data_IF_765489464680
#
_entry.id   IF_765489464680
#
_cell.length_a   1.000
_cell.length_b   1.000
_cell.length_c   1.000
_cell.angle_alpha   90.00
_cell.angle_beta   90.00
_cell.angle_gamma   90.00
#
_symmetry.space_group_name_H-M   'P 1'
#
loop_
_entity.id
_entity.type
_entity.pdbx_description
1 polymer ?
#
# COMPACT_ATOMS: atom_id res chain seq x y z
N UNK A 1 20.55 -16.41 21.08
CA UNK A 1 19.61 -15.05 21.42
C UNK A 1 19.55 -13.61 19.94
N UNK A 2 18.37 -13.62 19.37
CA UNK A 2 18.38 -12.49 18.45
C UNK A 2 19.27 -11.33 18.98
N UNK A 3 20.20 -11.23 17.81
CA UNK A 3 21.26 -10.14 17.85
C UNK A 3 20.41 -8.69 18.22
N UNK A 4 21.23 -7.09 18.68
CA UNK A 4 20.52 -6.09 18.26
C UNK A 4 20.37 -5.38 17.51
N UNK A 5 21.44 -6.00 16.70
CA UNK A 5 21.53 -5.20 15.24
C UNK A 5 20.39 -5.45 14.10
N UNK A 6 20.30 -6.71 14.37
CA UNK A 6 19.34 -7.65 13.90
C UNK A 6 17.27 -7.65 14.21
N UNK A 7 17.58 -6.89 14.95
CA UNK A 7 16.04 -6.79 15.97
C UNK A 7 15.74 -5.23 15.14
N UNK A 8 16.85 -4.51 15.25
CA UNK A 8 16.91 -2.92 14.92
C UNK A 8 16.58 -2.83 13.66
N UNK A 9 17.48 -3.66 12.65
CA UNK A 9 17.15 -3.84 10.81
C UNK A 9 15.45 -4.35 10.82
N UNK A 10 14.83 -5.72 11.42
CA UNK A 10 13.89 -5.68 11.16
C UNK A 10 12.74 -4.51 11.42
N UNK A 11 12.85 -3.77 12.72
CA UNK A 11 12.18 -3.03 13.17
C UNK A 11 12.11 -1.67 12.27
N UNK A 12 13.06 -1.56 11.73
CA UNK A 12 13.13 -0.76 10.70
C UNK A 12 12.62 -1.30 9.04
N UNK A 13 12.75 -2.14 8.93
CA UNK A 13 12.50 -2.47 7.53
C UNK A 13 10.60 -2.82 7.72
N UNK A 14 10.33 -2.92 9.06
CA UNK A 14 8.91 -3.38 9.34
C UNK A 14 8.33 -1.67 9.41
N UNK A 15 8.57 -0.80 10.08
CA UNK A 15 8.60 0.84 9.66
C UNK A 15 8.13 1.33 8.56
N UNK A 16 9.16 0.79 7.66
CA UNK A 16 8.93 0.89 6.09
C UNK A 16 7.86 0.34 5.73
N UNK A 17 7.54 -1.11 5.52
CA UNK A 17 6.27 -1.58 5.02
C UNK A 17 5.14 -1.10 5.64
N UNK A 18 4.93 -0.66 6.75
CA UNK A 18 4.06 0.15 7.58
C UNK A 18 3.60 1.58 7.43
N UNK A 19 4.59 2.04 6.85
CA UNK A 19 4.03 3.72 6.02
C UNK A 19 3.75 3.27 4.24
N UNK A 20 4.25 2.44 3.94
CA UNK A 20 3.59 2.26 2.40
C UNK A 20 2.46 1.61 2.42
N UNK A 21 2.15 1.06 3.48
CA UNK A 21 0.74 0.45 3.22
C UNK A 21 -0.19 1.44 3.69
N UNK A 22 0.22 2.19 4.43
CA UNK A 22 -0.46 3.37 4.73
C UNK A 22 -0.92 4.57 3.84
N UNK A 23 0.42 4.65 2.93
CA UNK A 23 0.59 5.83 1.83
C UNK A 23 -0.48 5.13 0.28
N UNK A 24 -0.71 3.49 0.32
CA UNK A 24 -0.98 3.18 -0.81
C UNK A 24 -2.22 2.91 -0.62
N UNK A 25 -3.15 2.82 0.28
CA UNK A 25 -4.47 2.49 0.96
C UNK A 25 -4.71 4.18 1.24
N UNK A 26 -3.98 5.18 1.51
CA UNK A 26 -4.33 6.88 1.13
C UNK A 26 -4.84 7.02 -0.02
N UNK A 27 -3.92 6.80 -1.64
CA UNK A 27 -4.11 6.64 -2.94
C UNK A 27 -5.50 6.01 -3.17
N UNK A 28 -5.63 4.42 -2.41
CA UNK A 28 -6.88 3.67 -3.01
C UNK A 28 -8.63 4.87 -2.46
N UNK A 29 -7.77 5.33 -0.69
CA UNK A 29 -9.38 5.68 -0.96
C UNK A 29 -9.69 6.98 -1.66
N UNK A 30 -8.34 8.37 -1.89
CA UNK A 30 -9.02 8.87 -2.53
C UNK A 30 -9.29 9.05 -4.09
N UNK A 31 -8.89 8.13 -4.86
CA UNK A 31 -9.31 7.90 -5.96
C UNK A 31 -10.58 7.43 -6.08
N UNK A 32 -10.57 6.46 -4.66
CA UNK A 32 -12.24 6.07 -4.45
C UNK A 32 -13.76 6.97 -4.70
N UNK A 33 -12.85 7.96 -3.72
CA UNK A 33 -13.77 9.31 -3.38
C UNK A 33 -13.96 10.51 -4.96
N UNK A 34 -12.99 10.48 -5.07
CA UNK A 34 -12.97 11.22 -6.45
C UNK A 34 -13.56 10.55 -7.28
N UNK A 35 -13.76 9.24 -7.22
CA UNK A 35 -14.90 8.38 -8.34
C UNK A 35 -16.30 8.54 -8.04
N UNK A 36 -16.41 8.39 -6.18
CA UNK A 36 -17.91 8.61 -6.30
C UNK A 36 -18.55 9.93 -6.42
N UNK A 37 -17.42 10.63 -6.34
CA UNK A 37 -17.50 11.81 -6.51
C UNK A 37 -18.03 12.71 -8.12
N UNK A 38 -17.91 12.31 -9.10
CA UNK A 38 -17.59 11.98 -10.59
C UNK A 38 -19.11 11.54 -10.11
N UNK A 39 -19.35 10.01 -10.23
CA UNK A 39 -20.86 9.77 -10.49
C UNK A 39 -21.65 10.56 -10.08
N UNK A 40 -21.72 11.01 -8.66
CA UNK A 40 -22.65 11.84 -8.35
C UNK A 40 -22.73 13.06 -9.31
N UNK A 41 -22.11 13.59 -9.50
CA UNK A 41 -21.95 15.12 -10.39
C UNK A 41 -22.82 14.66 -11.77
N UNK A 42 -22.61 13.31 -12.50
CA UNK A 42 -22.69 12.96 -13.47
C UNK A 42 -24.46 12.47 -13.19
N UNK A 43 -25.14 11.77 -12.14
CA UNK A 43 -25.83 11.43 -11.89
C UNK A 43 -27.09 13.07 -11.72
N UNK A 44 -26.44 13.92 -11.20
CA UNK A 44 -27.37 15.11 -10.84
C UNK A 44 -27.41 16.11 -12.26
N UNK A 45 -26.75 15.67 -13.11
CA UNK A 45 -27.22 15.94 -14.59
C UNK A 45 -26.96 17.57 -14.99
N UNK A 46 -26.96 17.91 -13.95
CA UNK A 46 -26.57 20.02 -13.97
C UNK A 46 -25.00 20.37 -14.14
N UNK A 47 -23.98 19.12 -14.02
CA UNK A 47 -22.58 19.49 -14.10
C UNK A 47 -22.03 20.14 -15.01
N UNK A 48 -21.12 21.05 -15.72
CA UNK A 48 -21.07 21.35 -17.20
C UNK A 48 -19.94 20.13 -17.60
N UNK A 49 -19.78 19.59 -18.32
CA UNK A 49 -18.53 19.06 -19.37
C UNK A 49 -17.15 19.39 -18.64
N UNK A 50 -16.73 20.66 -18.77
CA UNK A 50 -15.61 21.43 -18.66
C UNK A 50 -15.62 21.08 -16.76
N UNK A 51 -16.07 20.84 -16.13
CA UNK A 51 -16.04 20.89 -14.86
C UNK A 51 -16.34 18.87 -14.54
N UNK A 52 -16.57 18.12 -15.28
CA UNK A 52 -16.55 16.78 -14.91
C UNK A 52 -15.37 16.39 -15.38
N UNK A 53 -14.56 16.87 -16.93
CA UNK A 53 -13.68 16.97 -17.35
C UNK A 53 -12.45 16.91 -16.70
N UNK A 54 -12.14 17.95 -15.94
CA UNK A 54 -10.95 18.53 -14.51
C UNK A 54 -11.23 17.32 -13.35
N UNK A 55 -12.77 17.41 -12.75
CA UNK A 55 -12.64 15.79 -12.18
C UNK A 55 -12.24 14.77 -12.47
N UNK A 56 -12.36 14.24 -13.98
CA UNK A 56 -11.22 13.03 -14.40
C UNK A 56 -10.08 13.20 -14.65
N UNK A 57 -9.52 14.31 -14.57
CA UNK A 57 -7.91 14.43 -14.99
C UNK A 57 -7.45 14.80 -13.19
N UNK A 58 -8.29 15.01 -12.28
CA UNK A 58 -7.09 14.66 -11.27
C UNK A 58 -7.51 12.91 -10.24
N UNK A 59 -8.85 12.91 -11.22
CA UNK A 59 -8.67 11.18 -10.75
C UNK A 59 -7.54 9.98 -11.47
N UNK A 60 -7.52 10.29 -12.32
CA UNK A 60 -5.97 9.69 -13.54
C UNK A 60 -4.71 10.61 -12.68
N UNK A 61 -4.84 11.75 -12.24
CA UNK A 61 -3.29 12.01 -11.04
C UNK A 61 -3.43 11.21 -10.29
N UNK A 62 -4.37 11.18 -9.64
CA UNK A 62 -4.29 10.26 -8.51
C UNK A 62 -3.77 8.68 -8.31
N UNK A 63 -4.44 8.16 -9.67
CA UNK A 63 -4.08 6.88 -9.92
C UNK A 63 -3.10 6.73 -10.50
N UNK A 64 -2.71 7.47 -11.03
CA UNK A 64 -0.74 7.40 -11.31
C UNK A 64 0.32 7.17 -10.27
N UNK A 65 -0.49 7.29 -9.31
CA UNK A 65 0.49 7.15 -8.21
C UNK A 65 0.25 5.74 -7.28
N UNK A 66 -0.51 5.22 -7.59
CA UNK A 66 -1.02 4.05 -6.95
C UNK A 66 -0.21 2.81 -7.24
N UNK A 67 0.92 2.81 -8.61
CA UNK A 67 1.71 1.89 -9.12
C UNK A 67 2.61 1.64 -8.52
N UNK A 68 3.17 2.77 -8.43
CA UNK A 68 4.61 3.24 -7.81
C UNK A 68 4.54 2.76 -5.97
N UNK A 69 4.02 3.57 -5.40
CA UNK A 69 3.69 3.09 -4.70
C UNK A 69 3.08 1.45 -4.12
N UNK A 70 2.42 0.83 -5.16
CA UNK A 70 2.25 -0.90 -4.98
C UNK A 70 3.85 -1.49 -4.73
N UNK A 71 4.71 -0.93 -6.14
CA UNK A 71 5.62 -1.03 -5.91
C UNK A 71 7.29 -1.53 -5.15
N UNK A 72 7.21 0.15 -4.64
CA UNK A 72 7.90 0.41 -3.49
C UNK A 72 7.55 -0.45 -1.99
N UNK A 73 5.78 -0.95 -2.17
CA UNK A 73 5.60 -1.89 -0.75
C UNK A 73 6.16 -3.49 -1.59
N UNK A 74 5.65 -3.80 -2.72
CA UNK A 74 6.54 -5.20 -2.82
C UNK A 74 7.81 -5.17 -2.52
N UNK A 75 8.65 -4.46 -3.13
CA UNK A 75 10.36 -4.57 -2.77
C UNK A 75 10.90 -4.72 -0.95
N UNK A 76 9.99 -3.47 -0.88
CA UNK A 76 9.95 -3.16 0.75
C UNK A 76 9.44 -5.04 1.35
N UNK A 77 8.36 -5.46 1.12
CA UNK A 77 8.02 -6.58 1.55
C UNK A 77 9.43 -7.31 1.35
N UNK A 78 9.42 -7.52 0.03
CA UNK A 78 10.59 -9.11 0.10
C UNK A 78 11.28 -9.01 0.83
N UNK A 79 11.79 -7.80 0.94
CA UNK A 79 13.06 -7.29 1.67
C UNK A 79 12.97 -7.46 3.30
N UNK A 80 11.76 -7.47 3.69
CA UNK A 80 11.32 -8.07 5.19
C UNK A 80 11.48 -9.41 5.07
N UNK A 81 10.57 -9.99 4.21
CA UNK A 81 10.81 -11.47 4.14
C UNK A 81 11.66 -12.22 4.42
N UNK A 82 12.73 -11.47 3.14
CA UNK A 82 14.31 -11.97 3.21
C UNK A 82 15.13 -11.88 4.46
N UNK A 83 15.04 -10.98 5.16
CA UNK A 83 15.61 -10.78 6.60
C UNK A 83 14.86 -11.87 7.42
N UNK A 84 13.54 -11.71 7.41
CA UNK A 84 12.82 -12.60 8.72
C UNK A 84 13.19 -14.48 8.20
N UNK A 85 13.09 -14.64 7.54
CA UNK A 85 13.23 -16.13 6.84
C UNK A 85 15.15 -16.68 6.80
N UNK A 86 16.09 -15.41 6.55
CA UNK A 86 17.52 -15.38 6.74
C UNK A 86 17.56 -16.06 8.32
N UNK A 87 16.68 -15.79 9.65
CA UNK A 87 17.07 -15.52 10.81
C UNK A 87 15.95 -16.14 11.31
N UNK A 88 15.07 -16.98 10.72
CA UNK A 88 14.23 -17.70 11.83
C UNK A 88 14.10 -18.09 13.00
N UNK A 89 14.89 -19.00 13.01
CA UNK A 89 15.62 -19.94 13.78
C UNK A 89 16.25 -18.75 15.39
N UNK A 90 16.21 -17.72 15.23
CA UNK A 90 16.43 -16.91 16.38
C UNK A 90 15.97 -15.78 16.59
N UNK A 91 14.70 -15.39 15.49
CA UNK A 91 13.81 -14.78 16.06
C UNK A 91 12.27 -15.08 16.16
N UNK A 92 12.51 -16.76 16.60
CA UNK A 92 10.77 -17.00 16.91
C UNK A 92 10.65 -16.70 18.51
N UNK A 93 9.78 -15.69 18.60
CA UNK A 93 8.96 -15.55 20.05
C UNK A 93 9.08 -14.06 20.02
N UNK A 94 9.99 -13.24 19.32
CA UNK A 94 10.39 -11.86 19.72
C UNK A 94 9.75 -11.20 19.17
N UNK A 95 9.03 -10.19 19.69
CA UNK A 95 8.22 -9.21 18.89
C UNK A 95 8.29 -8.37 18.13
N UNK A 96 9.81 -8.01 17.66
CA UNK A 96 9.96 -7.38 16.61
C UNK A 96 9.52 -8.30 15.30
N UNK A 97 9.64 -9.64 15.41
CA UNK A 97 9.28 -10.83 14.50
C UNK A 97 7.93 -10.61 14.09
N UNK A 98 7.36 -10.83 15.30
CA UNK A 98 5.59 -10.64 14.91
C UNK A 98 5.03 -9.78 14.58
N UNK A 99 5.67 -8.34 14.80
CA UNK A 99 5.07 -7.47 14.06
C UNK A 99 5.46 -7.10 12.37
N UNK A 100 6.72 -7.86 12.24
CA UNK A 100 7.18 -8.27 11.04
C UNK A 100 6.43 -8.99 10.29
N UNK A 101 5.99 -10.11 10.62
CA UNK A 101 5.34 -11.26 10.02
C UNK A 101 3.74 -10.75 9.53
N UNK A 102 3.49 -9.75 11.30
CA UNK A 102 1.82 -8.76 10.40
C UNK A 102 2.23 -7.61 9.88
N UNK A 103 3.22 -7.34 9.42
CA UNK A 103 3.48 -6.20 8.39
C UNK A 103 3.39 -7.11 6.73
N UNK A 104 4.34 -8.06 7.05
CA UNK A 104 4.35 -8.34 5.90
C UNK A 104 3.06 -9.06 5.18
N UNK A 105 1.96 -9.87 5.85
CA UNK A 105 1.04 -10.26 6.14
C UNK A 105 0.14 -8.99 5.25
N UNK A 106 -0.09 -7.66 5.88
CA UNK A 106 -1.03 -6.63 5.41
C UNK A 106 -0.18 -6.12 3.92
N UNK A 107 1.16 -5.94 4.33
CA UNK A 107 1.72 -5.20 2.82
C UNK A 107 1.01 -6.52 1.48
N UNK A 108 1.52 -7.82 1.85
CA UNK A 108 1.32 -8.88 0.62
C UNK A 108 -0.55 -8.81 0.48
N UNK A 109 -1.68 -8.17 1.27
CA UNK A 109 -2.98 -8.39 1.07
C UNK A 109 -2.92 -6.98 0.19
N UNK A 110 -2.38 -5.95 0.52
CA UNK A 110 -2.88 -4.25 -0.03
C UNK A 110 -2.21 -4.49 -0.94
N UNK A 111 -1.27 -5.33 -1.47
CA UNK A 111 -0.68 -5.32 -2.80
C UNK A 111 -1.37 -5.98 -3.75
N UNK A 112 -2.00 -7.42 -3.61
CA UNK A 112 -2.84 -8.18 -3.96
C UNK A 112 -4.66 -7.52 -4.59
N UNK A 113 -4.78 -6.55 -3.79
CA UNK A 113 -6.41 -5.70 -3.90
C UNK A 113 -5.72 -5.08 -5.30
N UNK A 114 -4.49 -4.14 -4.77
CA UNK A 114 -4.20 -2.90 -6.26
C UNK A 114 -3.88 -3.96 -7.42
N UNK A 115 -3.27 -5.17 -7.30
CA UNK A 115 -3.01 -5.99 -8.79
C UNK A 115 -4.60 -6.40 -9.15
N UNK A 116 -5.29 -6.80 -8.23
CA UNK A 116 -6.59 -7.48 -8.85
C UNK A 116 -7.60 -6.15 -9.47
N UNK A 117 -7.32 -5.37 -8.73
CA UNK A 117 -7.98 -4.08 -9.21
C UNK A 117 -7.95 -3.67 -10.86
N UNK A 118 -6.19 -3.90 -11.02
CA UNK A 118 -5.75 -3.18 -12.20
C UNK A 118 -5.56 -3.88 -13.38
N UNK A 119 -6.76 -5.13 -12.79
CA UNK A 119 -6.48 -6.32 -13.88
C UNK A 119 -8.25 -6.27 -14.29
N UNK A 120 -8.70 -5.61 -13.64
CA UNK A 120 -10.33 -5.73 -13.63
C UNK A 120 -10.22 -4.48 -14.70
N UNK A 121 -9.69 -3.33 -15.02
CA UNK A 121 -9.85 -2.15 -15.65
C UNK A 121 -9.68 -2.29 -16.86
#
# INVERSE_FOLDING_TARGET
MADLTLLRDISIKTGVVKRLVKELCYYEKEEEKLTIKLQAMQADGGADEHIIKKQMELIQETKQMIPECARRLVNSVESLKKVTGEHEAVLQGVPEYVAAVEQIKAGTEEWLKVKEATRAD
#
